data_IF_682745244209
#
_entry.id   IF_682745244209
#
_cell.length_a   1.000
_cell.length_b   1.000
_cell.length_c   1.000
_cell.angle_alpha   90.00
_cell.angle_beta   90.00
_cell.angle_gamma   90.00
#
_symmetry.space_group_name_H-M   'P 1'
#
loop_
_entity.id
_entity.type
_entity.pdbx_description
1 polymer ?
#
# COMPACT_ATOMS: atom_id res chain seq x y z
N UNK A 1 15.11 -22.24 17.99
CA UNK A 1 14.23 -21.44 18.46
C UNK A 1 13.49 -20.13 17.82
N UNK A 2 13.83 -20.27 16.62
CA UNK A 2 13.81 -19.54 15.52
C UNK A 2 12.08 -19.39 14.69
N UNK A 3 11.69 -20.34 14.37
CA UNK A 3 10.26 -20.69 13.79
C UNK A 3 9.12 -20.25 14.80
N UNK A 4 9.39 -20.19 16.43
CA UNK A 4 8.33 -19.66 17.12
C UNK A 4 7.66 -18.44 17.05
N UNK A 5 8.65 -17.85 16.88
CA UNK A 5 8.86 -15.83 16.38
C UNK A 5 7.67 -15.70 14.83
N UNK A 6 8.13 -16.44 14.06
CA UNK A 6 8.03 -16.28 12.94
C UNK A 6 5.93 -16.40 12.63
N UNK A 7 5.66 -17.46 13.28
CA UNK A 7 3.98 -17.35 13.92
C UNK A 7 3.37 -16.61 14.57
N UNK A 8 4.13 -16.12 15.96
CA UNK A 8 3.39 -15.16 17.04
C UNK A 8 3.23 -14.27 15.71
N UNK A 9 3.87 -13.67 14.76
CA UNK A 9 4.12 -12.69 13.86
C UNK A 9 2.32 -12.64 12.62
N UNK A 10 2.54 -13.70 12.18
CA UNK A 10 1.22 -14.27 11.72
C UNK A 10 -0.17 -13.82 12.23
N UNK A 11 0.08 -14.04 13.53
CA UNK A 11 -1.63 -14.91 14.34
C UNK A 11 -1.73 -13.30 14.95
N UNK A 12 -0.77 -12.10 15.00
CA UNK A 12 -0.57 -10.80 15.60
C UNK A 12 -1.23 -9.76 14.67
N UNK A 13 -1.40 -10.25 13.14
CA UNK A 13 -1.38 -9.33 11.99
C UNK A 13 -3.22 -9.92 11.75
N UNK A 14 -3.76 -10.37 12.62
CA UNK A 14 -5.41 -10.33 12.38
C UNK A 14 -5.69 -8.70 13.97
N UNK A 15 -4.75 -8.75 14.48
CA UNK A 15 -5.54 -7.18 15.16
C UNK A 15 -5.85 -6.20 14.09
N UNK A 16 -6.97 -5.63 14.23
CA UNK A 16 -7.16 -4.47 13.51
C UNK A 16 -6.11 -2.81 13.43
N UNK A 17 -5.65 -3.65 12.11
CA UNK A 17 -4.28 -2.41 11.66
C UNK A 17 -5.15 -1.15 11.48
N UNK A 18 -4.39 -0.45 12.18
CA UNK A 18 -5.05 0.92 11.89
C UNK A 18 -4.35 1.52 10.88
N UNK A 19 -5.06 2.96 10.24
CA UNK A 19 -4.66 3.60 9.26
C UNK A 19 -2.67 3.94 9.32
N UNK A 20 -2.01 4.35 10.52
CA UNK A 20 -0.96 4.39 10.85
C UNK A 20 -0.20 2.72 10.51
N UNK A 21 -0.79 1.84 10.68
CA UNK A 21 0.33 0.45 10.70
C UNK A 21 0.12 0.30 9.21
N UNK A 22 -1.08 0.48 8.36
CA UNK A 22 -0.94 0.00 7.09
C UNK A 22 -0.11 0.88 6.45
N UNK A 23 -0.17 2.72 6.93
CA UNK A 23 1.11 3.73 5.99
C UNK A 23 2.49 3.09 6.86
N UNK A 24 2.78 2.46 8.01
CA UNK A 24 4.09 1.93 8.11
C UNK A 24 4.42 0.68 7.87
N UNK A 25 3.73 0.06 7.26
CA UNK A 25 3.91 -1.42 6.38
C UNK A 25 4.22 -1.01 5.21
N UNK A 26 3.43 0.17 4.87
CA UNK A 26 3.46 0.16 3.10
C UNK A 26 4.63 1.11 2.50
N UNK A 27 5.39 2.13 4.12
CA UNK A 27 6.57 2.62 3.35
C UNK A 27 7.85 1.81 3.54
N UNK A 28 7.67 0.44 4.56
CA UNK A 28 9.00 -0.25 4.46
C UNK A 28 8.55 -1.73 3.53
N UNK A 29 7.76 -1.49 2.60
CA UNK A 29 7.51 -2.59 1.28
C UNK A 29 6.63 -3.97 1.58
N UNK A 30 5.57 -3.68 2.74
CA UNK A 30 5.32 -4.87 3.03
C UNK A 30 3.77 -5.28 2.13
N UNK A 31 4.73 -5.94 1.41
CA UNK A 31 3.15 -6.23 0.39
C UNK A 31 2.02 -6.63 0.87
N UNK A 32 1.51 -7.26 2.29
CA UNK A 32 0.40 -7.44 2.75
C UNK A 32 -0.32 -6.27 3.03
N UNK A 33 0.44 -5.45 3.29
CA UNK A 33 -0.16 -4.22 3.75
C UNK A 33 -0.55 -3.13 2.40
N UNK A 34 0.31 -3.66 1.65
CA UNK A 34 -0.04 -3.04 0.29
C UNK A 34 -1.15 -3.60 -0.59
N UNK A 35 -1.63 -4.55 -0.13
CA UNK A 35 -2.54 -5.00 -0.94
C UNK A 35 -3.68 -4.77 -0.01
N UNK A 36 -3.63 -4.81 1.34
CA UNK A 36 -4.66 -4.43 1.96
C UNK A 36 -5.37 -2.93 1.67
N UNK A 37 -4.08 -2.13 1.48
CA UNK A 37 -4.49 -0.44 1.49
C UNK A 37 -5.10 -0.79 0.03
N UNK A 38 -4.85 -0.99 -1.44
CA UNK A 38 -5.29 -1.10 -2.13
C UNK A 38 -7.18 -1.49 -1.96
N UNK A 39 -7.31 -2.66 -0.86
CA UNK A 39 -8.59 -3.30 -1.26
C UNK A 39 -9.04 -2.21 0.10
N UNK A 40 -8.80 -1.43 0.94
CA UNK A 40 -9.07 -0.10 1.25
C UNK A 40 -9.98 1.40 0.52
N UNK A 41 -8.79 1.10 -0.40
CA UNK A 41 -9.10 2.55 -1.33
C UNK A 41 -10.57 2.08 -2.32
N UNK A 42 -10.47 0.93 -2.75
CA UNK A 42 -11.44 0.51 -3.46
C UNK A 42 -12.88 0.00 -2.70
N UNK A 43 -12.86 0.23 -1.66
CA UNK A 43 -13.93 -0.19 -0.67
C UNK A 43 -15.03 1.13 -0.62
N UNK A 44 -16.59 0.73 -1.37
CA UNK A 44 -17.18 1.05 -0.94
C UNK A 44 -18.06 2.19 0.31
N UNK A 45 -17.49 0.95 1.51
CA UNK A 45 -18.07 1.26 2.60
C UNK A 45 -17.75 2.77 3.47
N UNK A 46 -18.43 3.00 3.62
CA UNK A 46 -18.40 4.83 3.86
C UNK A 46 -17.52 5.06 5.23
N UNK A 47 -17.23 4.22 6.22
CA UNK A 47 -16.22 4.50 7.26
C UNK A 47 -14.97 3.98 6.44
N UNK A 48 -14.91 2.88 5.75
CA UNK A 48 -13.57 2.62 5.22
C UNK A 48 -13.00 3.56 4.54
N UNK A 49 -13.90 4.37 3.62
CA UNK A 49 -13.40 5.40 2.48
C UNK A 49 -13.09 6.38 3.49
N UNK A 50 -13.05 6.65 4.74
CA UNK A 50 -12.55 7.93 5.47
C UNK A 50 -11.68 7.55 5.86
N UNK A 51 -10.83 6.01 6.62
CA UNK A 51 -9.61 5.97 6.56
C UNK A 51 -9.03 5.69 5.34
N UNK A 52 -9.50 5.50 4.14
CA UNK A 52 -8.79 5.12 3.03
C UNK A 52 -7.99 6.74 2.66
N UNK A 53 -8.87 7.77 2.89
CA UNK A 53 -8.70 8.79 2.72
C UNK A 53 -7.55 9.37 3.33
N UNK A 54 -7.56 8.77 4.68
CA UNK A 54 -6.42 9.32 5.69
C UNK A 54 -5.40 9.14 5.40
N UNK A 55 -5.45 7.82 4.91
CA UNK A 55 -4.11 7.05 4.38
C UNK A 55 -3.53 7.82 3.25
N UNK A 56 -4.18 8.29 2.44
CA UNK A 56 -3.88 8.54 0.93
C UNK A 56 -2.97 10.06 1.15
N UNK A 57 -3.62 10.57 2.56
CA UNK A 57 -3.01 11.84 2.65
C UNK A 57 -1.73 12.03 3.54
N UNK A 58 -1.53 10.96 3.92
CA UNK A 58 0.36 10.31 4.52
C UNK A 58 0.55 9.82 3.50
N UNK A 59 0.47 8.95 2.59
CA UNK A 59 0.94 8.43 1.72
C UNK A 59 1.66 10.03 0.48
N UNK A 60 0.69 10.25 -0.11
CA UNK A 60 1.09 11.58 -0.69
C UNK A 60 1.63 12.35 -0.14
N UNK A 61 1.75 13.29 1.01
CA UNK A 61 2.77 14.12 2.19
C UNK A 61 3.96 13.42 1.83
N UNK A 62 4.20 11.81 2.27
CA UNK A 62 5.69 10.85 2.05
C UNK A 62 6.14 11.01 0.84
N UNK A 63 5.44 11.31 -0.69
CA UNK A 63 5.47 11.31 -1.69
C UNK A 63 6.63 12.57 -1.50
N UNK A 64 5.42 13.87 -1.44
CA UNK A 64 6.16 14.80 -1.61
C UNK A 64 7.51 15.28 -1.15
N UNK A 65 7.85 15.01 0.38
CA UNK A 65 8.78 14.73 0.97
C UNK A 65 10.30 13.91 -0.21
N UNK A 66 9.82 12.65 -0.26
CA UNK A 66 10.47 11.98 -1.40
C UNK A 66 10.85 12.73 -2.65
N UNK A 67 9.75 13.25 -2.89
CA UNK A 67 10.50 13.99 -4.26
C UNK A 67 11.22 15.29 -4.18
N UNK A 68 11.15 15.78 -3.16
CA UNK A 68 11.76 17.05 -2.98
C UNK A 68 13.44 16.88 -2.41
N UNK A 69 13.41 15.72 -1.91
CA UNK A 69 14.93 15.03 -1.25
C UNK A 69 15.44 14.64 -2.86
N UNK A 70 14.70 14.54 -3.80
CA UNK A 70 15.25 13.73 -5.10
C UNK A 70 14.82 14.69 -6.47
N UNK A 71 14.77 16.00 -6.33
CA UNK A 71 14.15 16.58 -7.65
C UNK A 71 14.11 15.86 -8.78
N UNK A 72 15.41 15.96 -9.33
CA UNK A 72 15.33 15.71 -10.74
C UNK A 72 15.33 13.88 -10.59
N UNK A 73 15.06 13.29 -10.35
CA UNK A 73 14.37 11.70 -10.39
C UNK A 73 13.13 11.32 -10.00
N UNK A 74 12.82 10.71 -11.14
CA UNK A 74 11.17 10.53 -11.50
C UNK A 74 11.20 8.88 -10.19
N UNK A 75 10.19 9.14 -9.75
CA UNK A 75 9.55 8.32 -8.32
C UNK A 75 9.29 7.16 -8.86
N UNK A 76 8.88 6.99 -10.46
CA UNK A 76 8.15 5.93 -10.83
C UNK A 76 7.95 5.96 -12.25
N UNK A 77 8.19 4.91 -13.66
CA UNK A 77 7.91 5.24 -14.74
C UNK A 77 6.50 4.54 -14.77
N UNK A 78 5.62 5.02 -15.55
CA UNK A 78 4.03 4.55 -15.61
C UNK A 78 3.80 4.36 -17.19
N UNK A 79 3.61 2.65 -17.31
CA UNK A 79 3.26 2.64 -18.13
C UNK A 79 1.63 2.03 -18.84
N UNK A 80 0.82 2.08 -19.64
CA UNK A 80 -0.40 2.03 -20.05
C UNK A 80 -0.27 0.58 -20.85
N UNK A 81 -0.64 -0.35 -20.86
CA UNK A 81 -0.85 -1.57 -21.47
C UNK A 81 -2.12 -1.88 -21.96
N UNK A 82 -2.68 -1.80 -23.11
CA UNK A 82 -3.55 -2.00 -23.88
C UNK A 82 -3.94 -2.94 -24.31
N UNK A 83 -5.02 -3.54 -25.68
CA UNK A 83 -5.15 -4.31 -26.59
C UNK A 83 -6.25 -5.23 -26.08
N UNK A 84 -6.75 -5.79 -27.40
CA UNK A 84 -7.60 -6.59 -27.43
C UNK A 84 -8.16 -7.51 -26.98
N UNK A 85 -9.22 -8.83 -26.47
CA UNK A 85 -8.93 -9.81 -26.16
C UNK A 85 -8.26 -10.98 -27.03
N UNK A 86 -7.42 -11.54 -26.50
CA UNK A 86 -5.90 -12.29 -27.62
C UNK A 86 -4.90 -11.62 -28.47
N UNK A 87 -4.54 -10.61 -28.33
CA UNK A 87 -3.59 -9.53 -28.19
C UNK A 87 -2.29 -10.48 -27.32
N UNK A 88 -2.16 -11.30 -26.63
CA UNK A 88 -1.00 -11.91 -25.96
C UNK A 88 -0.49 -10.56 -25.09
N UNK A 89 -1.18 -9.75 -24.18
CA UNK A 89 -0.76 -9.24 -22.58
C UNK A 89 -0.34 -9.85 -21.45
N UNK A 90 -0.50 -10.65 -21.85
CA UNK A 90 -0.10 -11.78 -19.75
C UNK A 90 1.05 -11.87 -19.88
#
# INVERSE_FOLDING_TARGET
>A
MLFAQRFISIVSRRYASTVADLYKGLINGDRVCLARSITLVESTHKEKQQHAKELLGQVLQGLKQRQQQQPRKPISFRIGLSGSPGAGKW
#
